data_IF_351912441591
#
_entry.id   IF_351912441591
#
_cell.length_a   1.000
_cell.length_b   1.000
_cell.length_c   1.000
_cell.angle_alpha   90.00
_cell.angle_beta   90.00
_cell.angle_gamma   90.00
#
_symmetry.space_group_name_H-M   'P 1'
#
loop_
_entity.id
_entity.type
_entity.pdbx_description
1 polymer ?
#
# COMPACT_ATOMS: atom_id res chain seq x y z
N UNK A 1 24.99 -3.13 -13.47
CA UNK A 1 23.73 -3.63 -12.46
C UNK A 1 22.62 -3.61 -13.01
N UNK A 2 22.12 -5.07 -13.95
CA UNK A 2 21.16 -4.89 -14.95
C UNK A 2 20.15 -5.49 -14.52
N UNK A 3 19.75 -6.59 -13.48
CA UNK A 3 18.93 -7.62 -12.75
C UNK A 3 18.10 -6.54 -12.24
N UNK A 4 17.44 -5.40 -12.83
CA UNK A 4 16.28 -5.21 -11.73
C UNK A 4 15.33 -4.23 -13.07
N UNK A 5 15.05 -5.15 -13.77
CA UNK A 5 13.44 -4.32 -14.63
C UNK A 5 12.57 -4.92 -13.66
N UNK A 6 12.08 -4.13 -12.83
CA UNK A 6 10.83 -4.03 -12.40
C UNK A 6 9.45 -4.60 -13.52
N UNK A 7 8.42 -5.59 -13.11
CA UNK A 7 7.73 -5.89 -13.36
C UNK A 7 6.51 -4.82 -13.77
N UNK A 8 5.88 -4.46 -14.86
CA UNK A 8 4.68 -3.51 -15.14
C UNK A 8 3.43 -4.29 -13.91
N UNK A 9 3.85 -2.97 -13.21
CA UNK A 9 2.12 -3.11 -12.17
C UNK A 9 0.92 -2.81 -12.19
N UNK A 10 0.31 -4.24 -12.08
CA UNK A 10 -0.94 -4.49 -12.24
C UNK A 10 -2.03 -3.93 -11.17
N UNK A 11 -2.93 -3.76 -11.34
CA UNK A 11 -4.42 -2.96 -10.40
C UNK A 11 -5.23 -4.35 -10.26
N UNK A 12 -5.41 -4.47 -9.08
CA UNK A 12 -6.67 -5.03 -8.55
C UNK A 12 -7.51 -3.87 -7.91
N UNK A 13 -9.04 -4.09 -8.52
CA UNK A 13 -9.74 -2.87 -8.44
C UNK A 13 -10.22 -2.41 -6.78
N UNK A 14 -10.86 -4.20 -6.64
CA UNK A 14 -11.39 -4.26 -5.19
C UNK A 14 -10.71 -5.57 -4.28
N UNK A 15 -11.21 -5.41 -3.07
CA UNK A 15 -9.97 -7.11 -2.06
C UNK A 15 -11.07 -8.13 -2.20
N UNK A 16 -12.46 -7.40 -2.57
CA UNK A 16 -13.56 -8.20 -2.18
C UNK A 16 -13.65 -9.54 -3.17
N UNK A 17 -13.38 -9.68 -4.57
CA UNK A 17 -13.19 -10.68 -5.01
C UNK A 17 -11.94 -10.99 -5.67
N UNK A 18 -11.34 -9.90 -6.23
CA UNK A 18 -9.86 -9.85 -7.42
C UNK A 18 -8.40 -10.43 -6.21
N UNK A 19 -8.13 -10.72 -4.92
CA UNK A 19 -7.47 -10.56 -4.21
C UNK A 19 -6.78 -11.97 -4.31
N UNK A 20 -7.48 -12.79 -5.04
CA UNK A 20 -6.50 -14.30 -5.52
C UNK A 20 -6.32 -14.39 -6.71
N UNK A 21 -6.72 -13.69 -7.84
CA UNK A 21 -5.80 -13.30 -9.19
C UNK A 21 -4.64 -12.99 -8.93
N UNK A 22 -4.06 -12.43 -7.65
CA UNK A 22 -2.85 -12.11 -7.57
C UNK A 22 -1.75 -13.34 -7.82
N UNK A 23 -0.55 -13.01 -8.20
CA UNK A 23 0.60 -14.11 -8.45
C UNK A 23 0.94 -14.53 -6.73
N UNK A 24 1.11 -15.41 -6.16
CA UNK A 24 2.27 -16.38 -5.31
C UNK A 24 3.81 -15.84 -5.20
N UNK A 25 3.96 -14.77 -5.86
CA UNK A 25 5.49 -14.49 -5.93
C UNK A 25 5.97 -12.98 -5.12
N UNK A 26 7.21 -12.85 -5.18
CA UNK A 26 7.28 -11.62 -4.07
C UNK A 26 7.01 -10.30 -4.85
N UNK A 27 6.75 -9.37 -3.92
CA UNK A 27 6.19 -8.57 -4.84
C UNK A 27 5.81 -6.89 -3.87
N UNK A 28 6.05 -5.77 -4.35
CA UNK A 28 5.35 -4.71 -3.54
C UNK A 28 3.98 -4.24 -3.75
N UNK A 29 3.35 -3.94 -3.02
CA UNK A 29 1.61 -3.62 -3.17
C UNK A 29 1.27 -2.43 -2.42
N UNK A 30 0.87 -1.27 -3.04
CA UNK A 30 0.18 0.26 -2.58
C UNK A 30 -1.36 -0.12 -2.51
N UNK A 31 -2.39 0.20 -1.63
CA UNK A 31 -3.28 -0.15 -1.16
C UNK A 31 -4.29 1.22 -0.80
N UNK A 32 -4.84 1.22 -1.71
CA UNK A 32 -5.69 2.82 -2.07
C UNK A 32 -7.25 2.69 -1.68
N UNK A 33 -7.88 3.86 -1.15
CA UNK A 33 -9.24 3.65 -0.74
C UNK A 33 -9.72 4.49 -2.06
N UNK A 34 -9.01 5.05 -2.70
CA UNK A 34 -9.99 5.28 -4.15
C UNK A 34 -10.94 6.94 -4.05
N UNK A 35 -10.18 7.52 -3.33
CA UNK A 35 -11.09 8.82 -2.77
C UNK A 35 -10.06 9.26 -2.17
N UNK A 36 -10.18 10.88 -2.27
CA UNK A 36 -8.60 11.55 -2.33
C UNK A 36 -8.77 11.87 -0.60
N UNK A 37 -7.50 11.74 0.17
CA UNK A 37 -7.32 11.94 1.58
C UNK A 37 -6.08 12.93 1.66
N UNK A 38 -6.48 14.30 2.83
CA UNK A 38 -5.49 15.28 2.73
C UNK A 38 -4.48 14.58 3.83
N UNK A 39 -3.22 15.43 3.04
CA UNK A 39 -1.57 15.16 3.81
C UNK A 39 -1.21 16.35 3.90
N UNK A 40 -0.45 16.62 4.76
CA UNK A 40 0.56 17.42 5.14
C UNK A 40 0.95 18.53 3.94
N UNK A 41 1.68 17.65 2.72
CA UNK A 41 1.89 19.00 1.74
C UNK A 41 0.86 18.89 0.73
N UNK A 42 0.16 18.34 0.32
CA UNK A 42 -1.31 18.71 -0.41
C UNK A 42 -1.80 17.01 -0.41
N UNK A 43 -3.19 17.23 -1.06
CA UNK A 43 -4.49 16.21 -1.22
C UNK A 43 -3.58 15.20 -2.20
N UNK A 44 -3.90 13.84 -1.50
CA UNK A 44 -3.53 12.54 -2.14
C UNK A 44 -4.80 11.73 -3.22
N UNK A 45 -5.20 12.35 -4.44
CA UNK A 45 -6.22 12.33 -4.64
C UNK A 45 -6.85 10.73 -4.59
N UNK A 46 -5.60 9.79 -4.38
CA UNK A 46 -6.11 8.20 -4.52
C UNK A 46 -6.72 7.76 -3.06
N UNK A 47 -5.98 8.19 -2.28
CA UNK A 47 -6.20 7.78 -0.93
C UNK A 47 -5.29 6.96 -0.10
N UNK A 48 -4.13 6.88 -0.81
CA UNK A 48 -2.96 6.07 -0.80
C UNK A 48 -3.07 5.45 1.38
N UNK A 49 -3.79 4.26 1.43
CA UNK A 49 -3.48 4.09 2.92
C UNK A 49 -2.70 3.59 3.24
N UNK A 50 -2.12 2.83 2.35
CA UNK A 50 -0.61 1.76 3.13
C UNK A 50 -0.19 1.37 1.87
N UNK A 51 1.25 0.97 2.03
CA UNK A 51 2.35 0.89 1.04
C UNK A 51 3.03 -0.74 1.83
N UNK A 52 3.50 -1.58 1.17
CA UNK A 52 4.28 -2.75 1.61
C UNK A 52 4.90 -3.64 0.40
N UNK A 53 5.60 -4.29 1.25
CA UNK A 53 6.03 -5.55 0.75
C UNK A 53 5.99 -7.12 1.10
N UNK A 54 5.84 -7.99 0.04
CA UNK A 54 5.71 -9.92 0.94
C UNK A 54 6.29 -10.60 0.24
N UNK A 55 6.64 -12.13 0.70
CA UNK A 55 7.25 -12.67 0.05
C UNK A 55 6.46 -14.04 -1.09
N UNK A 56 5.29 -13.38 -0.79
CA UNK A 56 4.32 -14.27 -1.40
C UNK A 56 3.07 -13.05 -1.07
N UNK A 57 2.88 -12.74 -2.09
CA UNK A 57 1.56 -11.41 -2.48
C UNK A 57 0.61 -11.86 -2.13
N UNK A 58 0.11 -12.62 -3.07
CA UNK A 58 -1.46 -13.38 -2.66
C UNK A 58 -1.70 -13.26 -1.31
N UNK A 59 -1.02 -13.55 -0.60
CA UNK A 59 -1.34 -14.43 0.72
C UNK A 59 -1.54 -13.20 1.75
N UNK A 60 -0.51 -12.27 1.12
CA UNK A 60 -0.52 -10.84 1.78
C UNK A 60 -1.94 -10.16 1.47
N UNK A 61 -2.71 -10.06 0.41
CA UNK A 61 -3.85 -9.50 -0.16
C UNK A 61 -5.11 -9.92 0.48
N UNK A 62 -4.75 -11.33 0.90
CA UNK A 62 -5.74 -12.33 1.45
C UNK A 62 -5.31 -11.91 3.27
N UNK A 63 -4.55 -11.80 3.96
CA UNK A 63 -4.40 -10.88 4.68
C UNK A 63 -4.93 -9.86 5.15
N UNK A 64 -4.96 -8.71 4.11
CA UNK A 64 -5.24 -7.53 4.20
C UNK A 64 -7.13 -7.61 4.16
N UNK A 65 -7.70 -8.29 3.51
CA UNK A 65 -8.64 -8.30 3.29
C UNK A 65 -9.67 -9.01 4.26
N UNK A 66 -9.54 -10.00 4.73
CA UNK A 66 -9.90 -10.59 6.14
C UNK A 66 -9.35 -10.53 7.52
N UNK A 67 -8.94 -8.93 7.61
CA UNK A 67 -8.32 -8.05 9.11
C UNK A 67 -6.94 -8.43 9.22
N UNK A 68 -6.62 -10.00 8.75
CA UNK A 68 -5.27 -10.65 9.54
C UNK A 68 -3.69 -9.80 9.34
N UNK A 69 -4.01 -8.83 8.57
CA UNK A 69 -2.99 -7.56 8.21
C UNK A 69 -2.70 -6.52 9.21
N UNK A 70 -1.44 -6.54 9.89
CA UNK A 70 -1.62 -5.44 11.10
C UNK A 70 -2.45 -3.75 10.40
N UNK A 71 -2.25 -3.72 9.57
CA UNK A 71 -3.00 -2.20 8.56
C UNK A 71 -4.60 -2.66 8.63
N UNK A 72 -5.26 -3.75 8.06
CA UNK A 72 -6.58 -3.61 7.89
C UNK A 72 -7.00 -4.20 9.65
N UNK A 73 -6.53 -4.82 10.12
CA UNK A 73 -6.96 -5.43 11.88
C UNK A 73 -6.83 -4.18 12.35
N UNK A 74 -5.99 -3.02 12.62
CA UNK A 74 -6.28 -1.94 13.05
C UNK A 74 -7.48 -1.03 12.51
N UNK A 75 -7.79 -1.08 11.29
CA UNK A 75 -9.07 -0.36 10.58
C UNK A 75 -10.70 -1.38 11.66
N UNK A 76 -10.28 -2.26 11.23
CA UNK A 76 -10.83 -3.56 12.05
C UNK A 76 -11.56 -3.13 13.70
N UNK A 77 -10.68 -3.21 14.10
CA UNK A 77 -10.52 -2.72 15.56
C UNK A 77 -10.59 -1.27 16.14
N UNK A 78 -10.35 -0.17 14.83
CA UNK A 78 -10.71 1.08 15.32
C UNK A 78 -11.56 1.43 14.33
N UNK A 79 -12.60 1.81 14.49
CA UNK A 79 -13.93 2.23 13.53
C UNK A 79 -13.85 3.88 13.50
N UNK A 80 -13.74 4.17 14.56
CA UNK A 80 -13.47 5.91 14.69
C UNK A 80 -12.29 6.07 13.80
N UNK A 81 -10.96 5.92 14.21
CA UNK A 81 -9.89 6.18 13.30
C UNK A 81 -10.13 5.59 11.67
N UNK A 82 -10.52 4.62 11.61
CA UNK A 82 -11.16 4.05 9.88
C UNK A 82 -11.55 5.36 9.48
N UNK A 83 -13.01 5.53 10.32
CA UNK A 83 -13.64 6.54 9.92
C UNK A 83 -13.48 8.00 9.66
N UNK A 84 -11.79 8.29 10.27
CA UNK A 84 -11.60 9.35 10.19
C UNK A 84 -10.18 9.41 8.91
N UNK A 85 -9.79 8.47 8.70
CA UNK A 85 -8.91 8.05 7.25
C UNK A 85 -10.23 7.80 5.86
N UNK A 86 -11.40 7.49 6.36
CA UNK A 86 -12.26 7.63 5.04
C UNK A 86 -13.33 8.05 4.84
N UNK A 87 -13.37 9.61 6.19
CA UNK A 87 -14.33 10.24 5.53
C UNK A 87 -16.16 9.65 5.62
N UNK A 88 -15.88 8.41 5.83
CA UNK A 88 -17.16 7.94 6.23
C UNK A 88 -17.43 7.35 7.45
N UNK A 89 -18.68 7.78 8.03
CA UNK A 89 -18.98 6.90 9.28
C UNK A 89 -19.34 5.70 9.35
N UNK A 90 -18.24 4.91 10.51
CA UNK A 90 -18.54 3.33 10.29
C UNK A 90 -18.75 3.19 11.73
N UNK A 91 -19.81 2.47 12.18
CA UNK A 91 -20.73 2.07 12.78
C UNK A 91 -20.46 0.75 13.43
N UNK A 92 -20.34 0.19 12.39
CA UNK A 92 -20.35 -1.63 12.91
C UNK A 92 -19.54 -2.09 12.29
N UNK A 93 -19.04 -3.64 12.38
CA UNK A 93 -18.13 -4.73 11.63
C UNK A 93 -18.26 -4.57 9.67
N UNK A 94 -19.39 -4.59 9.53
CA UNK A 94 -19.89 -4.93 7.92
C UNK A 94 -19.91 -3.75 7.33
N UNK A 95 -19.97 -2.17 8.07
CA UNK A 95 -19.58 -1.02 7.68
C UNK A 95 -18.02 -1.24 7.17
N UNK A 96 -16.71 -1.63 8.34
CA UNK A 96 -15.72 -1.81 7.92
C UNK A 96 -15.24 -2.85 6.69
N UNK A 97 -15.88 -4.41 6.81
CA UNK A 97 -15.79 -4.75 5.41
C UNK A 97 -16.08 -4.27 4.79
N UNK A 98 -17.25 -3.70 4.55
CA UNK A 98 -17.58 -2.92 3.30
C UNK A 98 -16.30 -1.78 2.62
N UNK A 99 -15.65 -1.17 3.54
CA UNK A 99 -14.31 -0.59 3.50
C UNK A 99 -13.52 -1.10 2.69
N UNK A 100 -12.99 -2.43 3.81
CA UNK A 100 -11.74 -3.10 2.66
C UNK A 100 -12.12 -3.82 1.78
N UNK A 101 -13.00 -4.11 0.86
CA UNK A 101 -13.35 -4.57 -0.21
C UNK A 101 -13.22 -3.70 -1.17
N UNK A 102 -14.13 -2.47 -0.58
CA UNK A 102 -13.64 -1.11 -1.72
C UNK A 102 -12.11 -0.44 -2.20
N UNK A 103 -11.24 -1.32 -1.24
CA UNK A 103 -9.92 -0.70 -1.26
C UNK A 103 -8.89 -1.58 -2.74
N UNK A 104 -8.48 -0.41 -4.02
CA UNK A 104 -8.15 -0.83 -4.67
C UNK A 104 -6.25 -1.42 -4.47
N UNK A 105 -5.91 -1.98 -5.25
CA UNK A 105 -4.26 -2.65 -4.69
C UNK A 105 -3.88 -2.57 -6.02
N UNK A 106 -2.54 -1.42 -5.65
CA UNK A 106 -1.51 -1.86 -7.38
C UNK A 106 -0.61 -2.01 -6.72
N UNK A 107 0.07 -3.17 -7.45
CA UNK A 107 0.99 -3.82 -7.43
C UNK A 107 1.83 -4.53 -8.07
N UNK A 108 3.49 -4.70 -8.27
CA UNK A 108 4.71 -5.29 -9.00
C UNK A 108 5.14 -6.52 -8.17
N UNK A 109 5.52 -7.61 -9.16
CA UNK A 109 5.49 -8.86 -9.19
C UNK A 109 5.54 -9.81 -10.53
N UNK A 110 6.69 -10.56 -10.38
CA UNK A 110 7.40 -10.54 -9.18
C UNK A 110 8.82 -9.81 -8.93
N UNK A 111 9.39 -9.56 -8.27
CA UNK A 111 10.67 -8.51 -7.63
C UNK A 111 11.58 -9.67 -6.71
N UNK A 112 13.24 -9.45 -7.08
CA UNK A 112 13.63 -10.48 -6.50
C UNK A 112 13.75 -10.35 -4.69
N UNK A 113 13.81 -11.05 -3.95
CA UNK A 113 13.80 -10.99 -2.91
C UNK A 113 15.07 -10.45 -1.83
N UNK A 114 16.06 -10.59 -2.78
CA UNK A 114 17.36 -9.34 -1.65
C UNK A 114 17.02 -8.19 -2.70
N UNK A 115 16.20 -7.50 -3.55
CA UNK A 115 16.31 -6.11 -3.46
C UNK A 115 14.41 -5.58 -2.96
N UNK A 116 13.99 -7.05 -2.39
CA UNK A 116 12.44 -6.31 -1.58
C UNK A 116 12.59 -5.22 -1.12
N UNK A 117 13.38 -5.00 -0.23
CA UNK A 117 13.61 -4.29 1.04
C UNK A 117 13.81 -2.87 0.34
N UNK A 118 14.73 -2.49 -0.54
CA UNK A 118 15.11 -1.70 -0.99
C UNK A 118 13.26 -1.34 -2.06
N UNK A 119 13.10 -2.10 -2.77
CA UNK A 119 12.13 -1.83 -3.50
C UNK A 119 10.95 -0.78 -2.86
N UNK A 120 10.71 -2.00 -1.41
CA UNK A 120 9.30 -1.26 -0.27
C UNK A 120 9.96 0.60 0.24
N UNK A 121 11.11 0.49 0.59
CA UNK A 121 11.79 1.56 0.81
C UNK A 121 11.50 2.77 -0.61
N UNK A 122 11.77 2.31 -1.53
CA UNK A 122 11.66 3.28 -2.82
C UNK A 122 10.27 3.99 -3.09
N UNK A 123 9.45 3.13 -2.79
CA UNK A 123 8.04 3.10 -3.04
C UNK A 123 7.48 3.74 -1.36
N UNK A 124 8.03 4.09 -0.49
CA UNK A 124 7.42 4.94 0.99
C UNK A 124 8.48 6.43 1.04
N UNK A 125 9.52 6.34 0.38
CA UNK A 125 10.32 7.21 -0.10
C UNK A 125 9.52 8.14 -1.33
N UNK A 126 9.14 7.72 -2.14
CA UNK A 126 8.78 8.45 -2.77
C UNK A 126 7.30 9.28 -2.82
N UNK A 127 6.81 8.15 -1.78
CA UNK A 127 5.27 9.11 -1.05
C UNK A 127 5.59 10.20 -0.09
N UNK A 128 6.64 9.95 0.88
CA UNK A 128 7.00 11.30 1.36
C UNK A 128 7.39 12.30 0.46
N UNK A 129 8.18 12.18 -0.49
CA UNK A 129 8.63 12.93 -1.33
C UNK A 129 7.14 13.95 -1.71
N UNK A 130 6.35 13.58 -2.30
CA UNK A 130 5.26 13.74 -2.80
C UNK A 130 4.28 14.85 -1.59
N UNK A 131 3.99 14.29 -0.34
CA UNK A 131 2.82 14.11 0.43
C UNK A 131 3.05 14.92 1.74
N UNK A 132 4.61 14.88 2.08
CA UNK A 132 5.30 15.29 3.28
C UNK A 132 5.25 14.02 4.40
N UNK A 133 4.20 13.22 4.54
CA UNK A 133 4.37 11.97 5.40
C UNK A 133 4.39 10.48 4.58
N UNK A 134 3.93 9.37 6.00
CA UNK A 134 3.63 8.44 5.27
C UNK A 134 2.14 7.83 5.31
N UNK A 135 1.72 6.95 4.49
CA UNK A 135 0.22 6.87 4.03
C UNK A 135 -0.04 6.33 6.13
N UNK A 136 -1.41 6.53 5.94
CA UNK A 136 -1.91 6.65 7.40
C UNK A 136 -1.97 5.36 8.35
N UNK A 137 -1.67 4.14 7.81
CA UNK A 137 -1.39 2.90 8.48
C UNK A 137 -0.01 2.36 8.00
N UNK A 138 0.92 3.40 7.57
CA UNK A 138 2.28 2.65 7.85
C UNK A 138 2.68 3.21 9.41
N UNK A 139 2.46 2.48 10.32
CA UNK A 139 2.70 3.47 11.33
C UNK A 139 4.23 3.41 11.83
N UNK A 140 5.34 2.93 11.21
CA UNK A 140 6.28 3.02 11.53
C UNK A 140 7.25 3.36 10.54
N UNK A 141 7.83 4.61 10.44
CA UNK A 141 8.62 5.23 10.10
C UNK A 141 10.49 4.18 10.35
N UNK A 142 10.58 3.72 8.83
CA UNK A 142 12.21 2.89 8.62
C UNK A 142 13.11 3.21 9.79
N UNK A 143 13.22 3.07 10.71
CA UNK A 143 14.17 4.02 11.99
C UNK A 143 15.23 4.23 11.44
N UNK A 144 16.08 4.17 10.56
CA UNK A 144 16.84 4.99 9.91
C UNK A 144 16.74 5.01 8.60
N UNK A 145 16.56 6.09 7.89
CA UNK A 145 16.59 6.24 6.14
C UNK A 145 18.38 6.29 5.90
N UNK A 146 19.50 5.78 6.34
CA UNK A 146 20.53 5.65 6.04
C UNK A 146 20.87 5.43 4.76
N UNK A 147 20.31 5.01 3.70
CA UNK A 147 20.29 5.06 2.15
C UNK A 147 18.86 5.42 1.91
N UNK A 148 19.38 6.37 1.20
CA UNK A 148 17.96 7.17 0.43
C UNK A 148 18.50 6.66 -1.21
N UNK A 149 17.18 6.21 -1.45
CA UNK A 149 16.79 5.49 -2.58
C UNK A 149 17.51 6.35 -3.97
N UNK A 150 18.27 5.57 -4.85
CA UNK A 150 18.37 6.13 -6.25
C UNK A 150 17.69 7.36 -6.76
N UNK A 151 17.66 7.85 -7.76
CA UNK A 151 16.79 8.97 -8.24
C UNK A 151 15.88 7.94 -9.27
N UNK A 152 16.80 7.16 -9.91
CA UNK A 152 16.32 6.15 -11.38
C UNK A 152 14.87 5.23 -10.07
N UNK A 153 15.31 4.58 -8.89
CA UNK A 153 14.20 3.67 -8.28
C UNK A 153 13.62 4.63 -7.63
N UNK A 154 13.47 6.00 -7.73
CA UNK A 154 12.10 6.92 -7.19
C UNK A 154 11.27 7.32 -8.53
N UNK A 155 12.26 7.63 -9.67
CA UNK A 155 11.19 7.64 -10.79
C UNK A 155 10.44 6.22 -11.14
N UNK A 156 11.31 5.19 -11.12
CA UNK A 156 10.62 3.94 -11.69
C UNK A 156 8.94 4.10 -10.04
N UNK A 157 9.36 4.12 -8.81
CA UNK A 157 8.21 3.97 -7.58
C UNK A 157 7.44 4.64 -7.99
N UNK A 158 7.29 6.63 -8.03
CA UNK A 158 6.59 6.76 -8.30
C UNK A 158 5.44 6.26 -9.60
N UNK A 159 5.83 5.43 -10.31
CA UNK A 159 5.00 4.27 -11.27
C UNK A 159 4.09 3.27 -10.90
N UNK A 160 4.12 3.46 -9.30
CA UNK A 160 3.37 2.70 -8.29
C UNK A 160 2.38 3.19 -7.49
N UNK A 161 2.91 4.88 -7.19
CA UNK A 161 1.96 5.99 -7.21
C UNK A 161 0.70 6.74 -8.01
N UNK A 162 1.27 6.65 -9.31
CA UNK A 162 0.45 7.54 -10.46
C UNK A 162 -0.54 6.12 -10.75
#
# INVERSE_FOLDING_TARGET
MNNAQWSIPFLIETLDDEWDEAPSTPGIYVISYKKPINRLAKNDPKGIVYIGKSKKLRNRLWQFWYAQHPASGFIWKNPDIASKITGKKLKNHKDVENILGSFSVKAATPIDKNILDAAERAVMYAYIRIYGELPPLNFSIPKRWNNVPKEKDIKWANKGLV
#
